data_IF_889033015399
#
_entry.id   IF_889033015399
#
_cell.length_a   1.000
_cell.length_b   1.000
_cell.length_c   1.000
_cell.angle_alpha   90.00
_cell.angle_beta   90.00
_cell.angle_gamma   90.00
#
_symmetry.space_group_name_H-M   'P 1'
#
loop_
_entity.id
_entity.type
_entity.pdbx_description
1 polymer ?
#
# COMPACT_ATOMS: atom_id res chain seq x y z
N UNK A 1 -10.88 31.72 -6.93
CA UNK A 1 -10.32 30.83 -5.98
C UNK A 1 -9.29 29.89 -5.85
N UNK A 2 -8.13 30.09 -5.08
CA UNK A 2 -7.20 29.40 -4.52
C UNK A 2 -7.34 28.04 -4.11
N UNK A 3 -7.11 27.28 -4.56
CA UNK A 3 -6.80 25.71 -3.92
C UNK A 3 -7.62 25.39 -2.90
N UNK A 4 -8.93 24.45 -3.58
CA UNK A 4 -9.17 23.52 -2.86
C UNK A 4 -8.31 22.46 -3.31
N UNK A 5 -7.39 21.69 -2.19
CA UNK A 5 -6.38 20.15 -2.97
C UNK A 5 -7.82 19.39 -2.60
N UNK A 6 -8.25 18.95 -3.67
CA UNK A 6 -9.06 17.82 -4.14
C UNK A 6 -8.24 16.54 -3.44
N UNK A 7 -8.19 15.91 -2.68
CA UNK A 7 -7.76 14.88 -1.94
C UNK A 7 -8.36 13.87 -2.82
N UNK A 8 -7.13 12.74 -3.36
CA UNK A 8 -7.73 11.52 -4.34
C UNK A 8 -8.16 10.67 -3.84
N UNK A 9 -9.53 10.12 -4.33
CA UNK A 9 -10.16 9.08 -3.78
C UNK A 9 -9.34 7.54 -3.00
N UNK A 10 -8.23 7.39 -3.51
CA UNK A 10 -6.94 6.63 -2.76
C UNK A 10 -6.79 7.32 -1.15
N UNK A 11 -6.38 8.96 -1.31
CA UNK A 11 -6.37 9.43 -0.31
C UNK A 11 -7.13 9.26 0.56
N UNK A 12 -8.42 9.60 0.32
CA UNK A 12 -9.74 9.30 1.35
C UNK A 12 -9.38 8.14 2.04
N UNK A 13 -9.46 6.95 1.01
CA UNK A 13 -9.59 5.51 1.44
C UNK A 13 -8.28 5.28 2.72
N UNK A 14 -6.78 5.93 2.12
CA UNK A 14 -6.37 5.61 3.18
C UNK A 14 -5.93 6.21 4.53
N UNK A 15 -6.80 7.56 4.47
CA UNK A 15 -7.03 8.38 5.60
C UNK A 15 -8.27 7.59 6.67
N UNK A 16 -9.28 6.95 6.07
CA UNK A 16 -10.06 6.39 6.63
C UNK A 16 -10.08 5.09 7.23
N UNK A 17 -8.67 4.47 6.60
CA UNK A 17 -8.46 3.09 7.16
C UNK A 17 -7.57 3.52 8.19
N UNK A 18 -6.46 4.57 8.01
CA UNK A 18 -6.01 5.03 9.45
C UNK A 18 -6.62 5.33 10.43
N UNK A 19 -7.49 6.40 10.18
CA UNK A 19 -8.86 7.07 11.39
C UNK A 19 -9.20 5.61 12.25
N UNK A 20 -9.44 4.80 11.57
CA UNK A 20 -10.17 3.56 12.32
C UNK A 20 -8.82 3.17 13.23
N UNK A 21 -8.91 2.40 14.56
CA UNK A 21 -8.33 1.67 15.30
C UNK A 21 -8.05 0.14 14.90
N UNK A 22 -9.18 -0.40 14.13
CA UNK A 22 -8.89 -1.65 13.87
C UNK A 22 -8.34 -1.94 12.62
N UNK A 23 -8.73 -1.02 11.61
CA UNK A 23 -7.51 -0.37 10.33
C UNK A 23 -6.13 -0.47 10.91
N UNK A 24 -5.84 0.45 12.18
CA UNK A 24 -3.97 1.18 12.60
C UNK A 24 -3.75 -0.44 12.95
N UNK A 25 -4.69 -1.69 13.74
CA UNK A 25 -4.11 -2.78 14.24
C UNK A 25 -3.73 -3.49 12.73
N UNK A 26 -4.90 -4.03 12.14
CA UNK A 26 -4.75 -4.62 10.96
C UNK A 26 -2.95 -4.35 9.88
N UNK A 27 -3.05 -3.20 9.60
CA UNK A 27 -1.89 -2.83 9.24
C UNK A 27 -0.76 -2.75 10.06
N UNK A 28 -0.93 -3.07 11.29
CA UNK A 28 0.19 -3.04 12.24
C UNK A 28 1.05 -4.83 12.42
N UNK A 29 -0.27 -5.61 11.69
CA UNK A 29 0.24 -6.57 11.74
C UNK A 29 0.99 -7.31 10.54
N UNK A 30 0.68 -6.73 9.83
CA UNK A 30 1.60 -6.40 8.31
C UNK A 30 3.31 -5.56 8.36
N UNK A 31 3.36 -4.75 9.31
CA UNK A 31 5.05 -4.41 9.25
C UNK A 31 4.85 -2.49 9.24
N UNK A 32 3.55 -2.36 9.08
CA UNK A 32 3.09 -0.91 9.37
C UNK A 32 3.35 -0.57 10.59
N UNK A 33 4.05 0.63 10.91
CA UNK A 33 4.30 1.02 12.03
C UNK A 33 3.93 2.87 12.39
N UNK A 34 3.51 3.28 13.25
CA UNK A 34 3.24 4.17 13.40
C UNK A 34 4.43 5.22 13.34
N UNK A 35 4.18 6.71 11.87
CA UNK A 35 4.59 6.92 11.29
C UNK A 35 5.87 6.39 9.95
N UNK A 36 5.32 5.58 9.77
CA UNK A 36 5.50 4.66 8.46
C UNK A 36 5.76 5.37 7.54
N UNK A 37 5.40 5.62 6.36
CA UNK A 37 5.16 6.57 5.39
C UNK A 37 4.35 5.83 4.29
N UNK A 38 3.37 6.42 3.63
CA UNK A 38 2.56 5.84 3.20
C UNK A 38 2.90 6.62 1.87
N UNK A 39 3.21 5.85 0.29
CA UNK A 39 3.06 6.40 -0.87
C UNK A 39 1.59 6.05 -1.73
N UNK A 40 1.05 6.84 -2.13
CA UNK A 40 -0.20 6.76 -2.99
C UNK A 40 0.06 6.41 -4.03
N UNK A 41 -0.45 5.69 -5.10
CA UNK A 41 0.04 5.41 -6.69
C UNK A 41 -1.61 5.01 -7.27
N UNK A 42 -1.37 5.00 -8.43
CA UNK A 42 -2.35 5.03 -9.28
C UNK A 42 -1.62 3.43 -10.19
N UNK A 43 -2.65 2.64 -10.73
CA UNK A 43 -2.14 1.23 -11.28
C UNK A 43 -1.50 1.33 -12.64
N UNK A 44 -1.22 2.48 -13.11
CA UNK A 44 -0.75 2.86 -14.56
C UNK A 44 1.07 3.54 -14.50
N UNK A 45 1.31 4.11 -13.20
CA UNK A 45 2.11 4.88 -12.55
C UNK A 45 3.02 3.50 -12.94
N UNK A 46 4.63 3.99 -13.18
CA UNK A 46 5.52 2.29 -13.85
C UNK A 46 6.24 2.62 -11.80
N UNK A 47 6.46 1.15 -12.20
CA UNK A 47 7.71 0.79 -10.53
C UNK A 47 8.26 1.85 -10.23
N UNK A 48 9.12 2.06 -11.32
CA UNK A 48 10.67 2.89 -11.15
C UNK A 48 10.19 4.53 -10.66
N UNK A 49 8.90 5.17 -10.96
CA UNK A 49 8.48 6.04 -10.72
C UNK A 49 7.90 6.07 -9.18
N UNK A 50 7.31 5.14 -8.96
CA UNK A 50 6.72 4.90 -7.12
C UNK A 50 8.51 4.65 -6.04
N UNK A 51 8.46 3.74 -6.78
CA UNK A 51 10.42 3.43 -5.81
C UNK A 51 11.26 4.79 -6.11
N UNK A 52 10.91 5.36 -6.76
CA UNK A 52 11.87 7.08 -6.83
C UNK A 52 11.70 7.80 -5.91
N UNK A 53 10.02 7.93 -5.47
CA UNK A 53 9.48 8.62 -3.84
C UNK A 53 9.76 7.48 -3.17
N UNK A 54 9.66 6.53 -2.79
CA UNK A 54 9.84 5.24 -1.47
C UNK A 54 11.33 5.39 -1.26
N UNK A 55 12.30 5.75 -2.43
CA UNK A 55 13.82 5.63 -2.05
C UNK A 55 14.06 7.04 -1.27
N UNK A 56 13.16 7.95 -1.25
CA UNK A 56 13.40 9.20 -0.77
C UNK A 56 13.48 9.28 0.91
N UNK A 57 12.78 7.90 1.07
CA UNK A 57 12.19 8.20 2.27
C UNK A 57 13.35 7.36 3.36
N UNK A 58 14.45 6.37 3.02
CA UNK A 58 15.85 5.11 3.80
C UNK A 58 15.06 4.74 4.39
N UNK A 59 13.75 4.23 4.92
CA UNK A 59 13.54 3.12 6.00
C UNK A 59 12.34 2.79 4.73
N UNK A 60 11.86 1.57 5.34
CA UNK A 60 10.45 0.50 4.56
C UNK A 60 9.03 1.44 4.78
N UNK A 61 8.24 1.52 3.77
CA UNK A 61 7.41 2.24 3.09
C UNK A 61 6.14 1.33 3.06
N UNK A 62 4.60 1.69 3.41
CA UNK A 62 3.59 0.85 2.77
C UNK A 62 3.25 1.94 1.58
N UNK A 63 3.10 0.98 0.13
CA UNK A 63 2.57 1.63 -1.08
C UNK A 63 1.06 1.10 -1.83
N UNK A 64 0.49 2.28 -1.57
CA UNK A 64 -0.98 2.44 -1.52
C UNK A 64 -1.57 2.56 -3.06
N UNK A 65 -2.71 2.15 -3.04
CA UNK A 65 -3.35 1.38 -4.41
C UNK A 65 -5.29 1.64 -4.32
N UNK A 66 -5.60 2.10 -5.47
CA UNK A 66 -6.99 1.54 -5.73
C UNK A 66 -7.15 0.29 -6.77
N UNK A 67 -7.48 -0.94 -6.72
CA UNK A 67 -7.84 -1.60 -7.22
C UNK A 67 -8.67 -1.24 -8.60
N UNK A 68 -8.29 -0.60 -10.10
CA UNK A 68 -9.56 -0.64 -10.83
C UNK A 68 -10.62 -1.00 -11.33
N UNK A 69 -10.32 -2.34 -11.15
CA UNK A 69 -11.79 -3.52 -11.21
C UNK A 69 -12.17 -3.69 -9.90
N UNK A 70 -11.85 -3.56 -8.79
CA UNK A 70 -12.64 -4.05 -7.37
C UNK A 70 -12.65 -3.01 -6.61
N UNK A 71 -12.21 -1.44 -6.92
CA UNK A 71 -11.55 -0.33 -5.75
C UNK A 71 -11.55 -0.57 -4.56
N UNK A 72 -11.23 -1.72 -4.91
CA UNK A 72 -10.28 -1.81 -2.94
C UNK A 72 -9.41 -1.37 -2.72
N UNK A 73 -9.05 -0.84 -1.55
CA UNK A 73 -7.45 -0.12 -0.82
C UNK A 73 -6.62 -1.19 -0.84
N UNK A 74 -5.64 -1.58 -1.51
CA UNK A 74 -4.48 -2.56 -1.59
C UNK A 74 -3.10 -1.96 -0.74
N UNK A 75 -2.25 -2.35 -0.35
CA UNK A 75 -1.02 -1.90 -0.04
C UNK A 75 -0.02 -3.36 -0.17
N UNK A 76 1.12 -2.80 -0.26
CA UNK A 76 2.38 -3.63 -0.45
C UNK A 76 3.28 -2.76 0.45
N UNK A 77 3.39 -4.07 1.09
CA UNK A 77 4.90 -3.15 1.96
C UNK A 77 5.86 -3.47 1.50
N UNK A 78 7.08 -2.69 1.27
CA UNK A 78 8.33 -2.38 0.73
C UNK A 78 9.42 -2.30 1.95
N UNK A 79 10.47 -3.31 2.05
CA UNK A 79 11.33 -2.98 2.76
C UNK A 79 12.64 -2.06 2.50
N UNK A 80 13.29 -1.80 3.30
CA UNK A 80 15.03 -1.03 2.88
C UNK A 80 15.27 -2.05 2.21
N UNK A 81 16.17 -1.65 0.67
CA UNK A 81 17.37 -2.24 0.29
C UNK A 81 18.17 -2.99 1.28
N UNK A 82 18.42 -4.35 0.83
CA UNK A 82 19.30 -5.20 1.52
C UNK A 82 20.23 -5.84 0.95
N UNK A 83 21.78 -5.33 1.31
CA UNK A 83 22.59 -5.99 0.43
C UNK A 83 23.21 -7.81 0.44
N UNK A 84 22.43 -8.21 1.61
CA UNK A 84 22.38 -9.41 2.10
C UNK A 84 21.40 -9.97 0.93
N UNK A 85 20.92 -9.23 0.02
CA UNK A 85 20.17 -9.84 -0.69
C UNK A 85 20.64 -10.18 -2.26
N UNK A 86 20.39 -11.27 -2.76
CA UNK A 86 20.68 -11.52 -4.37
C UNK A 86 20.19 -10.39 -4.79
N UNK A 87 21.14 -9.49 -5.52
CA UNK A 87 20.94 -8.65 -6.56
C UNK A 87 20.56 -9.01 -8.00
N UNK A 88 19.05 -8.67 -7.96
CA UNK A 88 18.43 -8.98 -9.70
C UNK A 88 18.46 -8.16 -10.14
N UNK A 89 18.02 -8.03 -11.33
CA UNK A 89 17.82 -7.27 -12.48
C UNK A 89 16.68 -6.03 -12.66
N UNK A 90 17.14 -4.76 -12.43
CA UNK A 90 16.05 -3.74 -12.28
C UNK A 90 15.10 -3.65 -13.27
N UNK A 91 14.16 -3.72 -12.42
CA UNK A 91 12.48 -3.38 -12.95
C UNK A 91 12.81 -2.52 -14.17
N UNK A 92 12.10 -2.81 -15.41
CA UNK A 92 11.83 -1.85 -16.60
C UNK A 92 10.94 -1.15 -16.26
N UNK A 93 11.11 0.28 -16.99
CA UNK A 93 10.59 1.56 -16.94
C UNK A 93 9.50 1.76 -17.11
N UNK A 94 9.05 0.36 -18.20
CA UNK A 94 7.49 0.29 -18.41
C UNK A 94 6.43 -0.30 -17.58
N UNK A 95 7.06 -1.07 -16.77
CA UNK A 95 6.33 -1.72 -15.71
C UNK A 95 5.20 -0.99 -14.76
N UNK A 96 4.04 -1.08 -14.65
CA UNK A 96 3.25 -0.50 -13.90
C UNK A 96 3.43 -1.28 -12.85
N UNK A 97 3.19 -0.12 -11.89
CA UNK A 97 2.88 -0.97 -10.41
C UNK A 97 1.97 -2.01 -9.96
N UNK A 98 0.91 -2.07 -11.12
CA UNK A 98 0.21 -3.08 -10.29
C UNK A 98 0.47 -4.27 -10.63
N UNK A 99 1.47 -4.57 -11.75
CA UNK A 99 1.99 -5.65 -12.00
C UNK A 99 2.80 -6.51 -10.89
N UNK A 100 3.52 -5.52 -9.81
CA UNK A 100 4.00 -5.91 -8.47
C UNK A 100 3.33 -5.94 -7.72
N UNK A 101 2.20 -5.45 -7.78
CA UNK A 101 0.68 -6.15 -6.18
C UNK A 101 0.37 -7.18 -6.83
N UNK A 102 0.13 -7.45 -8.23
CA UNK A 102 -0.31 -9.16 -8.69
C UNK A 102 0.60 -10.11 -8.41
N UNK A 103 2.13 -9.57 -8.81
CA UNK A 103 3.45 -10.46 -8.62
C UNK A 103 2.84 -10.77 -6.83
N UNK A 104 3.16 -10.06 -6.12
CA UNK A 104 3.10 -10.22 -4.58
C UNK A 104 1.97 -10.60 -4.30
N UNK A 105 0.50 -10.48 -4.57
CA UNK A 105 -0.50 -11.21 -4.38
C UNK A 105 -0.59 -12.89 -4.62
N UNK A 106 -0.04 -13.05 -6.04
CA UNK A 106 0.29 -14.47 -6.22
C UNK A 106 1.80 -15.37 -5.48
N UNK A 107 2.80 -14.67 -5.04
CA UNK A 107 3.37 -14.88 -5.02
C UNK A 107 3.88 -14.56 -3.09
N UNK A 108 3.00 -14.12 -2.85
CA UNK A 108 3.63 -13.21 -1.34
C UNK A 108 4.77 -12.33 -1.02
N UNK A 109 6.18 -13.25 -1.21
CA UNK A 109 7.14 -12.12 -0.79
C UNK A 109 8.09 -12.73 -2.37
N UNK A 110 8.20 -11.03 -3.26
CA UNK A 110 8.61 -10.94 -3.96
C UNK A 110 9.92 -9.83 -4.06
N UNK A 111 11.35 -10.41 -4.49
CA UNK A 111 12.33 -9.88 -4.18
C UNK A 111 12.64 -9.24 -5.55
N UNK A 112 12.40 -7.80 -6.10
CA UNK A 112 12.56 -6.79 -6.72
C UNK A 112 13.72 -5.87 -6.62
N UNK A 113 14.07 -4.98 -7.82
CA UNK A 113 15.17 -3.79 -7.68
C UNK A 113 14.65 -2.71 -8.61
N UNK A 114 14.76 -1.46 -7.94
CA UNK A 114 14.29 -0.33 -9.03
C UNK A 114 15.53 0.04 -9.14
N UNK A 115 15.89 1.05 -10.29
CA UNK A 115 16.63 1.68 -10.53
C UNK A 115 17.66 2.32 -9.99
N UNK A 116 16.89 2.82 -8.76
CA UNK A 116 17.51 4.15 -7.98
C UNK A 116 18.26 3.21 -6.74
N UNK A 117 18.20 1.77 -6.43
CA UNK A 117 18.83 1.24 -5.86
C UNK A 117 19.95 0.33 -6.10
N UNK A 118 21.25 0.11 -5.31
CA UNK A 118 22.21 -0.73 -5.89
C UNK A 118 22.11 -2.24 -5.48
N UNK A 119 21.17 -2.16 -4.07
CA UNK A 119 21.01 -3.56 -3.82
C UNK A 119 19.07 -3.63 -4.27
N UNK A 120 18.43 -4.96 -4.15
CA UNK A 120 17.46 -5.59 -4.58
C UNK A 120 16.78 -5.51 -3.09
N UNK A 121 15.53 -5.32 -3.05
CA UNK A 121 14.65 -4.93 -1.76
C UNK A 121 13.57 -6.57 -1.73
N UNK A 122 12.50 -6.25 -0.82
CA UNK A 122 11.50 -7.77 -0.48
C UNK A 122 10.66 -6.25 -0.69
N UNK A 123 9.50 -7.37 -1.03
CA UNK A 123 7.62 -6.65 -1.00
C UNK A 123 6.56 -7.64 -0.71
N UNK A 124 6.01 -7.66 0.22
CA UNK A 124 4.74 -8.51 0.33
C UNK A 124 3.59 -7.79 -0.14
N UNK A 125 2.16 -8.34 -0.01
CA UNK A 125 0.74 -7.81 0.03
C UNK A 125 0.37 -7.77 1.40
N UNK A 126 -0.11 -6.97 1.70
CA UNK A 126 -0.85 -6.17 2.89
C UNK A 126 -2.45 -6.84 2.49
N UNK A 127 -3.12 -8.09 3.51
CA UNK A 127 -4.54 -8.30 3.04
C UNK A 127 -5.25 -7.23 3.03
N UNK A 128 -6.47 -6.87 1.94
CA UNK A 128 -7.41 -6.25 2.08
C UNK A 128 -8.14 -6.11 3.34
N UNK A 129 -8.52 -5.31 3.81
CA UNK A 129 -9.13 -5.17 4.94
C UNK A 129 -10.28 -4.95 4.50
N UNK A 130 -10.98 -5.84 5.35
CA UNK A 130 -12.92 -5.59 4.99
C UNK A 130 -13.09 -5.31 6.69
N UNK A 131 -13.46 -4.14 6.89
CA UNK A 131 -13.72 -4.28 8.34
C UNK A 131 -15.20 -4.73 8.41
N UNK A 132 -15.22 -4.98 9.89
CA UNK A 132 -16.27 -5.36 10.34
C UNK A 132 -17.60 -5.22 10.00
N UNK A 133 -18.27 -5.78 9.52
CA UNK A 133 -19.88 -5.19 9.17
C UNK A 133 -20.60 -4.47 10.37
N UNK A 134 -20.89 -3.31 10.24
CA UNK A 134 -21.72 -2.64 11.15
C UNK A 134 -22.67 -3.79 11.26
N UNK A 135 -22.89 -4.28 12.87
CA UNK A 135 -23.83 -4.88 13.29
C UNK A 135 -24.91 -3.90 13.67
N UNK A 136 -25.85 -3.35 12.71
CA UNK A 136 -26.82 -2.96 13.75
C UNK A 136 -27.54 -3.31 14.59
N UNK A 137 -27.48 -2.62 15.95
CA UNK A 137 -27.87 -2.65 16.77
C UNK A 137 -29.48 -2.88 16.95
N UNK A 138 -29.93 -3.95 16.80
CA UNK A 138 -31.42 -3.90 16.84
C UNK A 138 -31.82 -3.34 18.19
N UNK A 139 -31.93 -2.50 18.74
CA UNK A 139 -32.18 -1.54 20.12
C UNK A 139 -33.03 -0.52 20.23
N UNK A 140 -34.40 -0.94 19.41
CA UNK A 140 -35.58 -0.33 19.57
C UNK A 140 -37.24 -0.69 19.17
N UNK A 141 -37.13 -1.81 19.88
CA UNK A 141 -38.48 -2.47 19.88
C UNK A 141 -39.08 -3.02 20.87
N UNK A 142 -39.23 -2.13 22.18
CA UNK A 142 -39.92 -1.87 23.39
C UNK A 142 -40.39 -1.31 23.84
N UNK A 143 -41.76 -0.01 23.48
CA UNK A 143 -42.88 0.37 24.29
C UNK A 143 -43.90 0.17 23.51
N UNK A 144 -44.84 -0.73 24.20
CA UNK A 144 -46.08 -0.98 23.94
C UNK A 144 -46.81 0.00 25.08
#
# INVERSE_FOLDING_TARGET
MPGRIVRTKTAERVSELLGSREGRKHLSEYGWAQGMPIVMTVSTESVNDVMGLVSMHGRSVLVAMLDPRTDELKFLYVATPNPALETVGCEKDSTPISDLFERAELQGLVTFRSKYWECSTVTHPVPVFHGAPEVKSYAQHFNS
#
